data_IF_060805763504
#
_entry.id   IF_060805763504
#
_cell.length_a   1.000
_cell.length_b   1.000
_cell.length_c   1.000
_cell.angle_alpha   90.00
_cell.angle_beta   90.00
_cell.angle_gamma   90.00
#
_symmetry.space_group_name_H-M   'P 1'
#
loop_
_entity.id
_entity.type
_entity.pdbx_description
1 polymer ?
#
# COMPACT_ATOMS: atom_id res chain seq x y z
N UNK A 1 45.23 -2.96 -26.99
CA UNK A 1 46.03 -2.74 -27.99
C UNK A 1 46.68 -1.17 -27.20
N UNK A 2 48.15 -1.40 -26.88
CA UNK A 2 48.95 -0.55 -25.94
C UNK A 2 49.03 0.91 -27.12
N UNK A 3 48.21 1.74 -26.51
CA UNK A 3 49.38 3.38 -27.11
C UNK A 3 49.88 3.78 -26.53
N UNK A 4 51.26 3.54 -26.37
CA UNK A 4 52.78 4.01 -25.58
C UNK A 4 52.36 6.37 -25.94
N UNK A 5 52.38 6.61 -25.02
CA UNK A 5 52.58 8.46 -25.32
C UNK A 5 53.70 8.31 -24.30
N UNK A 6 55.16 9.11 -24.67
CA UNK A 6 55.88 9.60 -23.41
C UNK A 6 56.00 8.53 -22.58
N UNK A 7 56.64 7.45 -22.30
CA UNK A 7 57.67 6.81 -21.92
C UNK A 7 57.81 6.44 -20.46
N UNK A 8 56.36 6.90 -19.55
CA UNK A 8 56.23 6.59 -18.15
C UNK A 8 54.64 5.69 -18.40
N UNK A 9 55.04 4.35 -17.85
CA UNK A 9 54.07 3.42 -17.44
C UNK A 9 53.64 3.94 -15.89
N UNK A 10 52.97 4.87 -15.42
CA UNK A 10 51.42 5.06 -14.56
C UNK A 10 50.59 4.14 -14.88
N UNK A 11 51.12 3.10 -14.04
CA UNK A 11 49.98 1.59 -12.88
C UNK A 11 49.03 2.54 -12.57
N UNK A 12 47.91 2.10 -12.35
CA UNK A 12 46.73 2.44 -11.97
C UNK A 12 45.90 2.68 -10.55
N UNK A 13 47.59 2.64 -10.00
CA UNK A 13 47.30 2.35 -8.18
C UNK A 13 47.61 3.54 -7.52
N UNK A 14 48.43 4.47 -8.20
CA UNK A 14 48.99 5.75 -7.49
C UNK A 14 48.11 7.17 -7.59
N UNK A 15 47.02 7.50 -7.64
CA UNK A 15 45.97 8.12 -7.66
C UNK A 15 45.78 8.96 -6.06
N UNK A 16 46.26 9.60 -5.22
CA UNK A 16 46.22 9.59 -4.07
C UNK A 16 44.81 9.95 -3.66
N UNK A 17 44.11 9.10 -3.13
CA UNK A 17 42.25 9.48 -2.75
C UNK A 17 41.96 11.04 -2.37
N UNK A 18 43.25 11.64 -1.94
CA UNK A 18 42.97 12.55 -1.24
C UNK A 18 43.15 14.12 -2.62
N UNK A 19 43.50 14.03 -3.96
CA UNK A 19 43.50 14.56 -4.99
C UNK A 19 41.69 14.50 -5.70
N UNK A 20 41.05 13.23 -5.61
CA UNK A 20 40.29 12.85 -6.44
C UNK A 20 38.82 13.66 -4.97
N UNK A 21 39.04 13.68 -3.91
CA UNK A 21 37.97 14.74 -2.88
C UNK A 21 37.86 16.47 -3.23
N UNK A 22 39.39 16.46 -3.79
CA UNK A 22 39.53 18.01 -3.48
C UNK A 22 39.00 18.80 -5.09
N UNK A 23 38.55 17.78 -5.87
CA UNK A 23 38.03 18.71 -7.23
C UNK A 23 37.12 18.20 -6.94
N UNK A 24 35.99 16.88 -6.05
CA UNK A 24 34.83 17.23 -6.60
C UNK A 24 34.44 18.40 -5.35
N UNK A 25 34.71 18.54 -4.66
CA UNK A 25 34.35 19.53 -3.63
C UNK A 25 34.88 20.94 -4.00
N UNK A 26 35.94 21.16 -5.10
CA UNK A 26 35.76 22.84 -5.94
C UNK A 26 34.81 22.57 -6.60
N UNK A 27 33.92 21.68 -7.26
CA UNK A 27 33.03 21.30 -8.34
C UNK A 27 31.61 21.47 -7.64
N UNK A 28 31.27 21.11 -6.53
CA UNK A 28 29.96 21.31 -5.94
C UNK A 28 30.06 22.92 -5.41
N UNK A 29 31.08 23.35 -4.94
CA UNK A 29 30.95 24.73 -4.18
C UNK A 29 31.06 25.77 -5.33
N UNK A 30 31.04 25.45 -6.45
CA UNK A 30 31.05 26.49 -7.84
C UNK A 30 29.77 26.26 -8.38
N UNK A 31 28.81 24.98 -8.58
CA UNK A 31 27.30 24.85 -8.54
C UNK A 31 26.45 25.39 -7.66
N UNK A 32 26.82 25.11 -6.43
CA UNK A 32 26.12 25.99 -5.29
C UNK A 32 25.96 27.42 -5.70
N UNK A 33 27.10 28.13 -5.66
CA UNK A 33 27.25 29.68 -6.39
C UNK A 33 26.51 30.19 -7.21
N UNK A 34 26.92 29.26 -8.56
CA UNK A 34 26.43 29.53 -9.92
C UNK A 34 24.74 29.39 -9.65
N UNK A 35 24.21 28.23 -8.67
CA UNK A 35 22.83 28.31 -9.05
C UNK A 35 22.26 29.30 -7.56
N UNK A 36 22.52 29.47 -7.02
CA UNK A 36 22.37 30.72 -5.91
C UNK A 36 22.46 31.99 -6.13
N UNK A 37 23.21 32.15 -7.17
CA UNK A 37 23.50 33.73 -7.78
C UNK A 37 22.40 33.38 -9.34
N UNK A 38 21.93 32.42 -9.53
CA UNK A 38 21.13 32.24 -11.09
C UNK A 38 19.27 32.93 -9.66
N UNK A 39 19.54 32.30 -8.59
CA UNK A 39 17.60 32.67 -8.27
C UNK A 39 18.29 33.80 -7.66
N UNK A 40 19.24 34.71 -7.55
CA UNK A 40 19.53 36.28 -7.55
C UNK A 40 19.74 36.42 -5.64
N UNK A 41 19.64 35.00 -5.05
CA UNK A 41 19.86 35.25 -3.49
C UNK A 41 21.17 35.02 -3.06
N UNK A 42 21.37 36.04 -1.95
CA UNK A 42 22.02 35.96 -1.18
C UNK A 42 22.68 35.09 0.14
N UNK A 43 23.55 35.01 0.12
CA UNK A 43 24.16 33.54 1.16
C UNK A 43 23.32 33.72 2.59
N UNK A 44 22.64 34.79 3.02
CA UNK A 44 21.49 34.59 4.13
C UNK A 44 20.28 34.48 3.82
N UNK A 45 19.97 34.11 2.41
CA UNK A 45 18.80 34.33 1.61
C UNK A 45 18.80 32.82 1.54
N UNK A 46 19.76 32.66 1.03
CA UNK A 46 20.04 30.96 0.71
C UNK A 46 20.44 30.21 2.09
N UNK A 47 20.82 30.94 2.84
CA UNK A 47 20.97 30.18 4.83
C UNK A 47 19.89 29.91 5.16
N UNK A 48 18.66 31.23 4.75
CA UNK A 48 17.29 30.75 5.55
C UNK A 48 16.09 29.87 4.75
N UNK A 49 16.83 29.96 3.99
CA UNK A 49 15.86 28.69 2.66
C UNK A 49 16.26 27.49 3.35
N UNK A 50 17.25 27.07 3.51
CA UNK A 50 17.79 25.69 3.68
C UNK A 50 17.95 25.64 5.49
N UNK A 51 17.54 26.79 6.11
CA UNK A 51 17.09 26.65 7.82
C UNK A 51 18.48 26.54 8.32
N UNK A 52 19.59 26.93 7.68
CA UNK A 52 20.97 26.72 8.47
C UNK A 52 21.69 28.07 8.83
N UNK A 53 23.03 28.24 9.17
CA UNK A 53 23.55 29.38 9.51
C UNK A 53 23.79 30.28 8.23
N UNK A 54 24.16 31.13 7.73
CA UNK A 54 25.41 31.73 6.48
C UNK A 54 26.47 31.29 6.81
N UNK A 55 27.11 31.47 7.88
CA UNK A 55 28.46 30.69 8.30
C UNK A 55 28.08 29.28 7.25
N UNK A 56 26.99 28.65 7.18
CA UNK A 56 27.66 26.90 6.84
C UNK A 56 27.68 27.51 5.32
N UNK A 57 26.54 28.43 4.63
CA UNK A 57 26.65 28.53 3.47
C UNK A 57 27.93 28.86 2.86
N UNK A 58 28.88 29.62 3.48
CA UNK A 58 30.07 30.40 3.75
C UNK A 58 31.03 29.20 3.30
N UNK A 59 31.25 28.33 4.22
CA UNK A 59 31.92 27.29 4.31
C UNK A 59 31.45 26.63 3.29
N UNK A 60 30.83 26.14 2.51
CA UNK A 60 30.19 25.42 1.37
C UNK A 60 30.74 26.01 0.13
N UNK A 61 30.32 27.21 -0.05
CA UNK A 61 31.11 28.09 -0.52
C UNK A 61 32.41 28.38 -1.48
N UNK A 62 32.98 28.44 0.01
CA UNK A 62 34.53 29.10 -0.19
C UNK A 62 35.33 27.38 0.20
N UNK A 63 34.99 26.17 -0.26
CA UNK A 63 34.80 24.53 -0.43
C UNK A 63 35.79 24.55 1.22
N UNK A 64 35.50 25.15 2.29
CA UNK A 64 36.03 24.34 3.26
C UNK A 64 35.18 23.44 3.78
N UNK A 65 34.02 23.59 3.91
CA UNK A 65 33.34 21.81 4.12
C UNK A 65 32.05 21.78 3.24
N UNK A 66 31.80 20.71 3.39
CA UNK A 66 30.89 19.89 2.46
C UNK A 66 29.25 19.97 3.27
N UNK A 67 28.02 20.33 2.55
CA UNK A 67 26.90 20.14 3.13
C UNK A 67 26.50 18.49 2.79
N UNK A 68 25.33 18.36 4.40
CA UNK A 68 25.51 17.13 4.79
C UNK A 68 24.28 16.69 3.53
N UNK A 69 24.23 14.91 3.36
CA UNK A 69 23.43 14.73 2.17
C UNK A 69 21.64 15.01 2.09
N UNK A 70 21.81 15.66 3.23
CA UNK A 70 20.18 16.01 3.82
C UNK A 70 20.25 17.51 3.29
N UNK A 71 21.10 18.29 3.13
CA UNK A 71 21.26 19.70 2.61
C UNK A 71 21.46 19.35 0.91
N UNK A 72 21.87 18.61 0.72
CA UNK A 72 22.15 18.47 -0.77
C UNK A 72 20.95 17.96 -1.70
N UNK A 73 19.90 17.13 -0.77
CA UNK A 73 19.04 16.47 -0.95
C UNK A 73 17.83 17.99 -1.19
N UNK A 74 18.15 18.59 0.09
CA UNK A 74 17.25 20.02 -0.02
C UNK A 74 17.58 20.99 -1.09
N UNK A 75 18.62 21.49 -1.35
CA UNK A 75 19.21 22.24 -2.33
C UNK A 75 18.91 21.82 -4.00
N UNK A 76 18.64 20.15 -4.07
CA UNK A 76 18.03 19.94 -5.11
C UNK A 76 16.88 20.36 -5.87
N UNK A 77 15.76 20.24 -4.41
CA UNK A 77 14.72 20.35 -4.40
C UNK A 77 14.70 22.30 -4.28
N UNK A 78 15.36 22.97 -3.91
CA UNK A 78 15.56 24.17 -4.16
C UNK A 78 15.65 24.65 -5.49
N UNK A 79 16.48 24.48 -5.93
CA UNK A 79 16.86 24.48 -7.24
C UNK A 79 16.28 24.12 -8.52
N UNK A 80 15.36 22.83 -7.85
CA UNK A 80 14.44 22.13 -9.65
C UNK A 80 16.05 21.34 -10.04
N UNK A 81 16.99 21.16 -9.48
CA UNK A 81 18.00 20.36 -10.07
C UNK A 81 18.17 19.26 -9.77
N UNK A 82 18.79 17.89 -10.65
CA UNK A 82 18.93 16.38 -10.10
C UNK A 82 20.26 16.64 -9.34
N UNK A 83 20.22 15.71 -7.82
CA UNK A 83 21.36 14.97 -6.94
C UNK A 83 22.35 14.84 -7.65
N UNK A 84 21.90 14.01 -8.59
CA UNK A 84 23.24 13.67 -9.61
C UNK A 84 24.20 15.01 -10.49
N UNK A 85 23.35 15.86 -11.00
CA UNK A 85 23.61 16.92 -11.11
C UNK A 85 24.59 17.54 -9.98
N UNK A 86 24.16 17.73 -8.81
CA UNK A 86 25.14 18.42 -7.84
C UNK A 86 26.19 17.56 -7.53
N UNK A 87 25.91 16.09 -7.35
CA UNK A 87 27.20 15.16 -7.31
C UNK A 87 28.30 15.12 -8.03
N UNK A 88 27.95 14.88 -9.34
CA UNK A 88 28.47 14.37 -10.73
C UNK A 88 29.32 15.63 -11.32
N UNK A 89 30.63 15.06 -11.38
CA UNK A 89 31.52 16.18 -12.19
C UNK A 89 31.56 16.31 -13.25
N UNK A 90 31.10 15.01 -14.10
CA UNK A 90 30.78 15.11 -15.92
C UNK A 90 29.31 16.20 -16.06
N UNK A 91 28.38 16.73 -15.10
CA UNK A 91 27.73 17.38 -15.50
C UNK A 91 27.94 18.46 -15.63
N UNK A 92 28.18 19.50 -16.44
CA UNK A 92 28.55 20.84 -16.60
C UNK A 92 27.20 21.79 -16.83
N UNK A 93 26.03 20.98 -17.17
CA UNK A 93 25.08 21.87 -17.27
C UNK A 93 23.77 21.23 -16.17
N UNK A 94 23.14 22.39 -15.93
CA UNK A 94 22.30 21.70 -14.59
C UNK A 94 21.35 20.74 -15.76
N UNK A 95 20.83 19.87 -15.34
CA UNK A 95 19.69 18.76 -15.59
C UNK A 95 18.85 19.50 -14.84
N UNK A 96 17.93 20.17 -15.36
CA UNK A 96 16.68 20.79 -14.41
C UNK A 96 15.52 19.57 -14.35
N UNK A 97 15.37 19.10 -13.39
CA UNK A 97 14.35 18.45 -13.55
C UNK A 97 12.72 18.97 -13.89
N UNK A 98 12.43 18.10 -15.42
CA UNK A 98 11.49 18.63 -16.37
C UNK A 98 10.25 18.74 -15.11
N UNK A 99 9.80 19.64 -14.85
CA UNK A 99 8.67 19.91 -13.71
C UNK A 99 7.23 19.30 -14.54
N UNK A 100 7.32 18.06 -15.09
CA UNK A 100 6.58 16.67 -15.47
C UNK A 100 6.83 16.02 -14.61
N UNK A 101 7.53 16.38 -12.99
CA UNK A 101 7.32 15.57 -12.11
C UNK A 101 6.43 16.19 -11.09
N UNK A 102 5.57 16.21 -10.61
CA UNK A 102 4.51 17.00 -10.00
C UNK A 102 4.89 16.76 -8.83
N UNK A 103 6.42 17.04 -8.14
CA UNK A 103 6.70 17.18 -6.68
C UNK A 103 6.17 18.13 -6.43
N UNK A 104 4.32 18.10 -6.31
CA UNK A 104 3.80 18.57 -5.28
C UNK A 104 3.74 18.13 -3.76
N UNK A 105 3.67 19.10 -3.01
CA UNK A 105 4.19 18.72 -1.84
C UNK A 105 4.15 17.41 -1.33
N UNK A 106 4.92 16.41 -0.99
CA UNK A 106 4.39 15.45 -0.52
C UNK A 106 3.43 15.38 0.92
N UNK A 107 2.24 14.80 0.02
CA UNK A 107 1.06 14.71 1.13
C UNK A 107 1.46 14.35 2.76
N UNK A 108 1.33 14.95 3.51
CA UNK A 108 1.42 14.94 4.71
C UNK A 108 0.52 14.54 5.46
N UNK A 109 0.58 13.15 6.55
CA UNK A 109 -0.35 12.95 7.00
C UNK A 109 -0.63 13.51 8.21
N UNK A 110 -1.42 13.98 8.97
CA UNK A 110 -1.82 13.80 10.36
C UNK A 110 -2.02 12.99 11.03
N UNK A 111 -2.07 13.22 12.35
CA UNK A 111 -1.95 12.47 13.51
C UNK A 111 -3.61 12.04 13.66
N UNK A 112 -4.46 13.22 13.29
CA UNK A 112 -6.16 13.14 13.27
C UNK A 112 -6.60 12.26 11.34
N UNK A 113 -6.09 12.67 10.71
CA UNK A 113 -6.01 11.70 9.19
C UNK A 113 -5.76 10.14 9.62
N UNK A 114 -4.93 10.07 10.05
CA UNK A 114 -4.39 8.62 10.09
C UNK A 114 -5.58 7.90 11.22
N UNK A 115 -5.93 8.60 12.17
CA UNK A 115 -6.77 8.12 13.07
C UNK A 115 -8.67 7.70 12.42
N UNK A 116 -8.87 8.95 11.45
CA UNK A 116 -9.99 8.39 11.01
C UNK A 116 -9.84 7.42 9.76
N UNK A 117 -8.87 7.41 9.41
CA UNK A 117 -8.45 6.28 8.26
C UNK A 117 -8.75 5.04 9.00
N UNK A 118 -7.87 4.90 9.89
CA UNK A 118 -8.19 3.48 10.54
C UNK A 118 -9.51 3.15 11.43
N UNK A 119 -10.14 3.95 11.63
CA UNK A 119 -11.86 4.16 12.12
C UNK A 119 -12.87 3.55 11.00
N UNK A 120 -12.60 4.30 9.97
CA UNK A 120 -12.93 4.29 8.45
C UNK A 120 -12.93 2.32 7.85
N UNK A 121 -11.72 2.42 7.98
CA UNK A 121 -11.13 1.00 7.83
C UNK A 121 -11.95 -0.43 8.35
N UNK A 122 -11.60 0.13 9.90
CA UNK A 122 -12.85 -1.00 10.98
C UNK A 122 -14.26 -0.83 10.90
N UNK A 123 -14.43 0.23 10.77
CA UNK A 123 -16.70 0.31 10.11
C UNK A 123 -16.27 -0.60 8.73
N UNK A 124 -16.16 -0.16 8.21
CA UNK A 124 -15.54 -0.91 6.63
C UNK A 124 -15.48 -2.40 6.58
N UNK A 125 -14.18 -2.54 7.34
CA UNK A 125 -14.23 -4.29 7.50
C UNK A 125 -15.39 -5.02 7.89
N UNK A 126 -16.07 -4.13 8.88
CA UNK A 126 -17.29 -5.16 9.27
C UNK A 126 -18.04 -5.17 8.22
N UNK A 127 -18.23 -4.15 7.67
CA UNK A 127 -19.71 -4.43 6.69
C UNK A 127 -18.92 -5.32 5.55
N UNK A 128 -18.21 -5.37 4.97
CA UNK A 128 -17.15 -6.28 4.21
C UNK A 128 -17.47 -7.59 4.16
N UNK A 129 -17.11 -7.69 5.50
CA UNK A 129 -17.28 -9.30 6.23
C UNK A 129 -18.24 -9.63 6.32
N UNK A 130 -19.51 -9.10 6.62
CA UNK A 130 -20.85 -9.16 6.61
C UNK A 130 -21.41 -9.22 5.37
N UNK A 131 -21.38 -8.57 4.05
CA UNK A 131 -21.46 -9.08 3.00
C UNK A 131 -21.22 -10.35 2.65
N UNK A 132 -19.92 -10.84 2.77
CA UNK A 132 -19.18 -12.17 2.18
C UNK A 132 -20.40 -12.89 2.97
N UNK A 133 -21.02 -12.81 4.69
CA UNK A 133 -21.10 -13.58 5.22
C UNK A 133 -22.33 -14.35 4.64
N UNK A 134 -23.23 -12.66 4.01
CA UNK A 134 -24.79 -12.99 3.18
C UNK A 134 -24.50 -13.64 2.01
N UNK A 135 -23.51 -13.47 1.12
CA UNK A 135 -23.35 -13.70 -0.34
C UNK A 135 -23.27 -15.71 0.34
N UNK A 136 -22.31 -16.12 1.33
CA UNK A 136 -22.14 -17.19 1.32
C UNK A 136 -23.41 -18.02 2.01
N UNK A 137 -24.15 -17.69 3.25
CA UNK A 137 -25.35 -18.20 3.75
C UNK A 137 -26.29 -17.77 2.54
N UNK A 138 -26.41 -17.31 1.64
CA UNK A 138 -27.34 -17.09 0.61
C UNK A 138 -27.80 -18.37 -0.24
N UNK A 139 -26.91 -19.68 -0.02
CA UNK A 139 -27.57 -20.86 -0.81
C UNK A 139 -27.96 -21.50 0.36
N UNK A 140 -27.74 -21.22 1.50
CA UNK A 140 -27.67 -22.01 2.58
C UNK A 140 -29.63 -22.26 3.15
N UNK A 141 -30.17 -21.34 3.10
CA UNK A 141 -31.46 -20.95 2.80
C UNK A 141 -31.92 -22.28 1.68
N UNK A 142 -32.08 -21.76 0.56
CA UNK A 142 -32.02 -22.82 -0.96
C UNK A 142 -32.39 -24.20 -0.23
N UNK A 143 -30.99 -24.77 0.18
CA UNK A 143 -30.63 -26.03 0.62
C UNK A 143 -31.35 -26.99 1.35
N UNK A 144 -31.74 -25.80 2.94
CA UNK A 144 -32.48 -26.14 3.95
C UNK A 144 -34.23 -26.53 3.41
N UNK A 145 -34.35 -25.52 2.77
CA UNK A 145 -36.02 -25.82 2.33
C UNK A 145 -35.88 -26.72 1.49
N UNK A 146 -35.09 -26.78 0.14
CA UNK A 146 -35.06 -28.28 -0.66
C UNK A 146 -34.81 -29.84 0.18
N UNK A 147 -34.24 -29.55 1.21
CA UNK A 147 -34.16 -30.64 2.59
C UNK A 147 -35.68 -30.68 3.06
N UNK A 148 -36.24 -29.96 3.26
CA UNK A 148 -37.42 -30.51 4.71
C UNK A 148 -38.43 -30.39 3.64
N UNK A 149 -38.61 -29.78 2.14
CA UNK A 149 -39.51 -30.29 0.96
C UNK A 149 -39.74 -32.11 0.65
N UNK A 150 -38.44 -32.74 1.16
CA UNK A 150 -38.33 -34.00 0.63
C UNK A 150 -39.39 -34.51 2.25
N UNK A 151 -39.30 -34.43 3.36
CA UNK A 151 -39.83 -34.70 4.59
C UNK A 151 -41.36 -34.21 4.24
N UNK A 152 -42.12 -35.08 4.11
CA UNK A 152 -43.88 -35.17 3.57
C UNK A 152 -44.61 -34.60 5.21
N UNK A 153 -43.79 -35.11 5.83
CA UNK A 153 -44.42 -34.84 7.86
C UNK A 153 -44.31 -32.98 7.99
N UNK A 154 -43.70 -32.45 7.67
CA UNK A 154 -43.26 -31.13 8.38
C UNK A 154 -43.99 -30.08 7.47
N UNK A 155 -43.64 -30.03 6.49
CA UNK A 155 -44.37 -28.96 5.37
C UNK A 155 -44.83 -29.62 3.99
N UNK A 156 -46.05 -29.35 3.92
CA UNK A 156 -46.47 -30.19 2.61
C UNK A 156 -46.21 -29.19 1.22
N UNK A 157 -44.89 -28.38 1.22
CA UNK A 157 -44.09 -27.58 0.37
C UNK A 157 -44.38 -28.15 -1.12
N UNK A 158 -44.30 -28.34 -2.21
CA UNK A 158 -44.25 -29.07 -3.03
C UNK A 158 -42.88 -28.30 -4.21
N UNK A 159 -41.97 -29.15 -4.10
CA UNK A 159 -40.33 -29.12 -4.56
C UNK A 159 -40.57 -27.87 -5.20
N UNK A 160 -41.03 -27.60 -6.20
CA UNK A 160 -41.51 -26.31 -6.99
C UNK A 160 -41.54 -24.68 -6.31
N UNK A 161 -42.05 -25.00 -5.76
CA UNK A 161 -42.34 -23.61 -4.52
C UNK A 161 -41.56 -23.37 -3.68
N UNK A 162 -40.54 -24.61 -3.18
CA UNK A 162 -39.23 -24.77 -2.43
C UNK A 162 -38.55 -23.69 -3.17
N UNK A 163 -37.93 -24.16 -4.52
CA UNK A 163 -37.26 -24.00 -5.45
C UNK A 163 -37.38 -22.17 -5.27
N UNK A 164 -38.23 -22.02 -5.96
CA UNK A 164 -39.13 -20.54 -6.33
C UNK A 164 -39.28 -19.93 -5.02
N UNK A 165 -38.80 -20.28 -4.06
CA UNK A 165 -39.03 -19.25 -2.37
C UNK A 165 -37.34 -19.06 -2.17
N UNK A 166 -36.53 -20.17 -2.72
CA UNK A 166 -35.38 -20.71 -2.29
C UNK A 166 -34.55 -19.57 -2.93
N UNK A 167 -34.52 -19.53 -4.59
CA UNK A 167 -33.75 -18.72 -5.24
C UNK A 167 -34.09 -17.29 -4.92
N UNK A 168 -35.42 -16.86 -5.00
CA UNK A 168 -35.97 -15.11 -4.46
C UNK A 168 -35.18 -14.80 -3.44
N UNK A 169 -35.21 -15.21 -2.31
CA UNK A 169 -34.56 -15.10 -1.10
C UNK A 169 -33.06 -15.33 -1.01
N UNK A 170 -32.25 -15.95 -2.03
CA UNK A 170 -31.18 -15.63 -2.55
C UNK A 170 -30.94 -14.87 -2.96
N UNK A 171 -31.48 -14.42 -4.18
CA UNK A 171 -30.99 -12.92 -5.41
C UNK A 171 -31.27 -11.62 -4.25
N UNK A 172 -32.37 -11.74 -2.86
CA UNK A 172 -32.51 -10.90 -1.96
C UNK A 172 -31.11 -10.16 -1.12
N UNK A 173 -30.71 -11.64 -0.72
CA UNK A 173 -29.52 -11.82 0.26
C UNK A 173 -28.53 -11.26 -0.51
N UNK A 174 -27.98 -11.30 -1.75
CA UNK A 174 -27.07 -10.94 -2.95
C UNK A 174 -26.81 -9.85 -2.67
N UNK A 175 -28.68 -9.28 -3.46
CA UNK A 175 -28.82 -7.75 -3.63
C UNK A 175 -28.08 -6.58 -2.50
N UNK A 176 -28.71 -7.73 -1.42
CA UNK A 176 -28.41 -6.66 -0.25
C UNK A 176 -26.64 -6.59 0.15
N UNK A 177 -25.86 -7.60 -0.01
CA UNK A 177 -24.81 -7.87 0.14
C UNK A 177 -23.97 -7.24 -0.80
N UNK A 178 -24.56 -6.88 -1.92
CA UNK A 178 -23.80 -5.62 -3.31
C UNK A 178 -23.97 -4.95 -2.43
N UNK A 179 -24.87 -3.76 -2.41
CA UNK A 179 -25.54 -2.80 -1.36
C UNK A 179 -24.44 -2.70 -0.17
N UNK A 180 -24.05 -3.34 0.76
CA UNK A 180 -23.21 -3.53 1.70
C UNK A 180 -21.89 -2.85 0.61
N UNK A 181 -21.42 -3.47 0.21
CA UNK A 181 -20.04 -3.68 -0.42
C UNK A 181 -19.94 -2.54 -1.14
N UNK A 182 -20.46 -1.61 -1.85
CA UNK A 182 -20.99 -0.57 -2.74
C UNK A 182 -20.61 0.74 -1.04
N UNK A 183 -21.45 0.44 -0.32
CA UNK A 183 -21.60 1.45 0.75
C UNK A 183 -19.85 0.81 1.81
N UNK A 184 -19.50 0.39 1.77
CA UNK A 184 -18.24 -0.14 2.42
C UNK A 184 -17.04 0.70 1.76
N UNK A 185 -17.38 0.28 0.32
CA UNK A 185 -16.20 0.33 -0.66
C UNK A 185 -15.54 2.11 -0.93
N UNK A 186 -17.36 2.78 -0.92
CA UNK A 186 -17.30 4.56 -1.04
C UNK A 186 -16.73 4.86 0.07
N UNK A 187 -16.95 4.03 1.65
CA UNK A 187 -16.20 5.02 2.71
C UNK A 187 -14.65 4.91 2.80
N UNK A 188 -13.83 4.23 2.12
CA UNK A 188 -12.36 3.77 1.90
C UNK A 188 -11.93 4.40 1.07
N UNK A 189 -12.86 5.07 -0.18
CA UNK A 189 -12.52 5.79 -1.67
C UNK A 189 -11.67 7.00 -1.45
N UNK A 190 -12.42 7.47 -0.38
CA UNK A 190 -11.67 9.09 0.10
C UNK A 190 -10.08 8.47 0.52
N UNK A 191 -9.46 7.80 1.25
CA UNK A 191 -8.30 7.18 1.33
C UNK A 191 -7.45 6.30 0.51
N UNK A 192 -8.16 6.15 -0.92
CA UNK A 192 -7.02 5.61 -1.99
C UNK A 192 -6.29 5.75 -2.41
N UNK A 193 -5.74 7.41 -2.01
CA UNK A 193 -4.71 7.67 -2.61
C UNK A 193 -3.25 6.68 -1.70
N UNK A 194 -3.76 6.69 -0.21
CA UNK A 194 -2.44 5.76 0.54
C UNK A 194 -2.27 4.80 -0.20
N UNK A 195 -2.63 4.16 -1.06
CA UNK A 195 -2.55 2.82 -1.98
C UNK A 195 -1.39 3.21 -2.94
N UNK A 196 -1.65 4.18 -3.69
CA UNK A 196 -1.18 4.94 -4.88
C UNK A 196 0.04 5.64 -4.60
N UNK A 197 -0.35 6.82 -4.03
CA UNK A 197 0.44 7.61 -3.90
C UNK A 197 1.51 7.79 -2.82
N UNK A 198 2.93 7.96 -2.78
CA UNK A 198 3.97 8.42 -2.15
C UNK A 198 3.29 9.53 -0.93
N UNK A 199 3.49 9.42 0.20
CA UNK A 199 3.51 10.00 1.15
C UNK A 199 4.35 10.54 2.56
N UNK A 200 4.50 11.31 3.22
CA UNK A 200 5.12 11.63 4.60
C UNK A 200 4.09 11.66 5.56
N UNK A 201 4.16 11.31 6.58
CA UNK A 201 3.86 11.28 7.82
C UNK A 201 4.07 12.08 8.96
N UNK A 202 3.41 13.06 9.90
CA UNK A 202 3.73 14.35 10.49
C UNK A 202 4.48 13.32 11.67
N UNK A 203 4.86 13.98 12.62
CA UNK A 203 6.19 13.40 13.85
C UNK A 203 4.97 12.86 14.80
N UNK A 204 5.27 11.43 15.63
CA UNK A 204 4.12 10.74 16.01
C UNK A 204 2.80 9.98 15.28
N UNK A 205 2.87 10.25 13.94
CA UNK A 205 2.16 9.41 13.32
C UNK A 205 2.35 7.70 13.47
N UNK A 206 3.76 7.75 12.45
CA UNK A 206 4.78 6.46 12.79
C UNK A 206 4.48 5.92 14.20
N UNK A 207 4.95 6.35 14.99
CA UNK A 207 5.33 5.67 16.69
C UNK A 207 3.68 5.35 16.74
N UNK A 208 2.62 5.91 16.78
CA UNK A 208 1.33 6.02 17.18
C UNK A 208 0.71 4.39 16.41
N UNK A 209 0.82 4.20 15.12
CA UNK A 209 0.78 3.49 14.09
C UNK A 209 1.20 1.90 14.61
N UNK A 210 2.87 2.33 14.40
CA UNK A 210 2.90 1.14 15.89
C UNK A 210 3.08 0.53 16.74
N UNK A 211 2.78 0.96 17.50
CA UNK A 211 2.31 0.71 19.34
C UNK A 211 0.87 -0.15 19.03
N UNK A 212 0.10 0.77 17.99
CA UNK A 212 -1.49 -0.36 17.92
C UNK A 212 -0.97 -1.37 17.20
N UNK A 213 -0.28 -1.01 15.87
CA UNK A 213 -0.11 -2.66 15.47
C UNK A 213 0.42 -4.01 16.52
N UNK A 214 1.82 -3.10 17.13
CA UNK A 214 2.00 -4.55 17.98
C UNK A 214 1.47 -4.58 19.10
N UNK A 215 0.35 -3.93 19.78
CA UNK A 215 -0.82 -4.27 20.91
C UNK A 215 -2.03 -5.35 19.70
N UNK A 216 -2.58 -5.17 18.45
CA UNK A 216 -2.96 -5.78 17.81
C UNK A 216 -2.36 -7.05 17.53
N UNK A 217 -1.09 -7.28 17.21
CA UNK A 217 -0.24 -8.45 16.43
C UNK A 217 -0.80 -9.66 17.54
N UNK A 218 -0.82 -9.81 18.65
CA UNK A 218 -1.18 -11.43 19.00
C UNK A 218 -3.07 -11.71 18.78
N UNK A 219 -3.52 -10.48 18.78
CA UNK A 219 -5.09 -10.86 18.47
C UNK A 219 -5.27 -11.07 16.77
N UNK A 220 -4.50 -10.58 15.94
CA UNK A 220 -4.15 -11.04 14.75
C UNK A 220 -4.18 -12.15 14.59
N UNK A 221 -2.72 -12.74 14.96
CA UNK A 221 -2.42 -14.22 14.90
C UNK A 221 -3.19 -14.72 15.34
N UNK A 222 -4.01 -14.72 16.63
CA UNK A 222 -5.10 -16.20 16.95
C UNK A 222 -6.53 -15.99 16.40
N UNK A 223 -6.86 -14.61 15.83
CA UNK A 223 -8.25 -14.75 14.85
C UNK A 223 -7.72 -15.16 13.52
N UNK A 224 -6.45 -15.36 12.75
CA UNK A 224 -6.07 -15.88 11.83
C UNK A 224 -5.96 -17.52 11.92
N UNK A 225 -5.32 -17.74 13.03
CA UNK A 225 -5.42 -19.57 13.34
C UNK A 225 -6.82 -20.13 13.33
N UNK A 226 -7.39 -19.21 14.50
CA UNK A 226 -8.86 -19.52 14.40
C UNK A 226 -9.77 -19.47 13.04
N UNK A 227 -9.68 -18.77 12.28
CA UNK A 227 -10.57 -18.43 10.91
C UNK A 227 -10.15 -19.99 9.98
N UNK A 228 -8.57 -19.80 10.08
CA UNK A 228 -8.54 -20.62 9.42
C UNK A 228 -8.81 -22.28 9.55
N UNK A 229 -8.53 -22.72 11.06
CA UNK A 229 -9.24 -23.96 11.62
C UNK A 229 -10.31 -24.13 11.60
N UNK A 230 -11.70 -23.18 11.60
CA UNK A 230 -12.76 -23.13 11.29
C UNK A 230 -13.08 -23.25 10.07
N UNK A 231 -12.89 -23.14 9.14
CA UNK A 231 -12.85 -22.81 7.81
C UNK A 231 -11.71 -24.54 7.11
N UNK A 232 -11.68 -25.11 7.52
CA UNK A 232 -11.31 -26.54 7.71
C UNK A 232 -12.29 -27.68 8.52
N UNK A 233 -12.16 -27.26 9.08
CA UNK A 233 -13.03 -27.99 10.76
C UNK A 233 -14.43 -28.01 9.96
N UNK A 234 -14.66 -27.13 8.83
CA UNK A 234 -16.33 -26.94 8.45
C UNK A 234 -17.10 -28.13 7.47
N UNK A 235 -15.56 -29.09 7.11
CA UNK A 235 -16.31 -29.88 6.10
C UNK A 235 -16.48 -31.75 6.78
N UNK A 236 -15.96 -31.50 8.54
CA UNK A 236 -15.80 -32.62 9.64
C UNK A 236 -17.34 -32.83 9.51
N UNK A 237 -18.82 -31.92 10.11
CA UNK A 237 -20.24 -32.40 9.85
C UNK A 237 -20.84 -33.09 8.78
N UNK A 238 -20.02 -32.78 7.40
CA UNK A 238 -20.72 -33.05 5.96
C UNK A 238 -19.68 -35.08 5.99
N UNK A 239 -18.47 -34.60 6.44
CA UNK A 239 -17.86 -35.82 6.10
C UNK A 239 -18.68 -37.22 6.71
N UNK A 240 -18.13 -36.84 8.29
CA UNK A 240 -19.50 -37.64 9.13
C UNK A 240 -20.45 -38.05 9.01
N UNK A 241 -21.43 -37.23 8.86
CA UNK A 241 -23.31 -37.81 8.42
C UNK A 241 -22.94 -38.35 7.17
N UNK A 242 -22.32 -38.01 5.91
CA UNK A 242 -22.42 -38.84 5.02
C UNK A 242 -22.23 -40.17 5.01
N UNK A 243 -21.01 -40.38 5.91
CA UNK A 243 -20.97 -41.73 6.46
C UNK A 243 -21.39 -42.69 6.99
N UNK A 244 -22.29 -41.96 7.79
CA UNK A 244 -23.56 -42.63 8.95
C UNK A 244 -24.80 -42.68 8.61
N UNK A 245 -25.28 -41.90 7.56
CA UNK A 245 -26.76 -41.57 7.24
C UNK A 245 -26.66 -41.84 6.25
N UNK A 246 -27.88 -42.63 5.61
CA UNK A 246 -28.28 -42.44 4.35
C UNK A 246 -29.43 -41.37 3.54
N UNK A 247 -29.77 -40.72 4.99
CA UNK A 247 -30.91 -39.83 5.05
C UNK A 247 -30.55 -37.97 4.27
N UNK A 248 -31.42 -38.36 3.52
CA UNK A 248 -31.12 -36.75 2.36
C UNK A 248 -31.41 -35.86 3.02
N UNK A 249 -32.19 -36.03 4.17
CA UNK A 249 -32.62 -34.46 4.52
C UNK A 249 -31.81 -33.99 5.34
N UNK A 250 -30.60 -35.05 6.11
CA UNK A 250 -29.59 -34.61 7.05
C UNK A 250 -28.57 -34.49 6.23
N UNK A 251 -28.19 -35.03 5.26
CA UNK A 251 -27.13 -34.35 4.37
C UNK A 251 -27.30 -32.83 4.26
N UNK A 252 -28.37 -32.59 3.40
CA UNK A 252 -28.95 -30.76 3.04
C UNK A 252 -28.33 -30.27 4.48
N UNK A 253 -29.00 -30.31 5.88
CA UNK A 253 -28.46 -29.87 7.10
C UNK A 253 -27.19 -29.85 7.29
N UNK A 254 -26.36 -31.13 7.04
CA UNK A 254 -25.24 -30.91 7.03
C UNK A 254 -24.05 -29.81 6.19
N UNK A 255 -24.52 -29.61 4.68
CA UNK A 255 -24.02 -28.57 3.91
C UNK A 255 -24.51 -27.42 4.32
N UNK A 256 -25.61 -27.34 5.07
CA UNK A 256 -26.12 -25.90 5.47
C UNK A 256 -25.08 -25.57 7.05
N UNK A 257 -25.16 -26.13 7.63
CA UNK A 257 -24.11 -26.23 8.92
C UNK A 257 -22.82 -25.84 8.56
N UNK A 258 -22.07 -26.51 7.11
CA UNK A 258 -20.68 -26.35 6.56
C UNK A 258 -20.49 -24.74 6.72
N UNK A 259 -21.75 -24.54 5.37
CA UNK A 259 -21.85 -23.02 5.33
C UNK A 259 -21.79 -21.93 6.20
N UNK A 260 -22.39 -22.18 7.26
CA UNK A 260 -22.35 -21.27 8.28
C UNK A 260 -20.91 -21.49 8.87
N UNK A 261 -20.24 -22.38 9.31
CA UNK A 261 -19.04 -22.51 10.30
C UNK A 261 -17.89 -21.96 9.03
N UNK A 262 -18.00 -21.82 7.66
CA UNK A 262 -17.31 -20.93 6.36
C UNK A 262 -17.13 -19.57 6.36
N UNK A 263 -18.74 -19.59 6.92
CA UNK A 263 -19.17 -18.31 7.03
C UNK A 263 -18.22 -17.42 8.16
N UNK A 264 -18.12 -18.08 9.18
CA UNK A 264 -17.58 -17.72 10.82
C UNK A 264 -16.17 -17.39 10.43
N UNK A 265 -15.87 -18.84 9.92
CA UNK A 265 -13.91 -18.22 9.83
C UNK A 265 -13.95 -17.54 8.67
N UNK A 266 -14.59 -17.09 7.38
CA UNK A 266 -14.12 -16.07 6.28
C UNK A 266 -14.44 -14.72 7.11
N UNK A 267 -15.98 -14.32 7.84
CA UNK A 267 -15.55 -13.07 8.62
C UNK A 267 -14.70 -12.49 9.27
N UNK A 268 -14.21 -14.03 10.52
CA UNK A 268 -12.69 -13.31 11.28
C UNK A 268 -11.24 -13.28 10.29
N UNK A 269 -11.14 -14.02 9.22
CA UNK A 269 -10.05 -13.54 8.35
C UNK A 269 -10.48 -12.40 7.69
N UNK A 270 -11.41 -11.96 7.12
CA UNK A 270 -11.61 -10.66 5.92
C UNK A 270 -11.14 -8.84 6.93
N UNK A 271 -11.87 -9.48 8.34
CA UNK A 271 -11.96 -8.61 9.43
C UNK A 271 -10.69 -7.86 10.00
N UNK A 272 -9.66 -9.24 10.11
CA UNK A 272 -9.13 -9.24 11.10
C UNK A 272 -7.57 -8.56 9.69
N UNK A 273 -8.30 -9.36 8.30
CA UNK A 273 -7.14 -8.95 7.55
C UNK A 273 -6.82 -7.67 7.41
N UNK A 274 -7.59 -6.73 6.89
CA UNK A 274 -7.94 -5.60 6.33
C UNK A 274 -7.96 -4.77 7.16
N UNK A 275 -8.30 -4.78 8.78
CA UNK A 275 -7.36 -3.99 10.31
C UNK A 275 -5.88 -3.66 9.84
N UNK A 276 -5.32 -5.42 9.53
CA UNK A 276 -4.05 -5.68 9.41
C UNK A 276 -3.30 -4.58 8.57
N UNK A 277 -4.41 -4.72 7.02
CA UNK A 277 -3.45 -4.14 6.23
C UNK A 277 -3.71 -2.83 6.00
N UNK A 278 -4.31 -1.93 6.89
CA UNK A 278 -4.72 -0.54 7.10
C UNK A 278 -3.45 -0.02 7.98
N UNK A 279 -2.83 -0.77 9.09
CA UNK A 279 -1.51 -0.39 9.73
C UNK A 279 -0.09 -0.50 8.56
N UNK A 280 0.14 -1.35 7.54
CA UNK A 280 0.96 -1.87 6.74
C UNK A 280 1.04 -0.62 5.77
N UNK A 281 -0.12 -0.25 5.38
CA UNK A 281 -0.76 0.96 4.50
C UNK A 281 -0.02 2.05 4.86
N UNK A 282 -0.24 2.51 6.16
CA UNK A 282 0.19 3.79 7.18
C UNK A 282 1.51 3.66 6.99
N UNK A 283 2.01 2.79 7.76
CA UNK A 283 3.65 2.53 8.00
C UNK A 283 4.23 2.62 6.34
N UNK A 284 3.71 1.67 5.46
CA UNK A 284 4.71 1.87 4.33
C UNK A 284 5.09 0.41 3.93
N UNK A 285 5.02 -0.78 4.68
CA UNK A 285 5.47 -1.84 4.62
C UNK A 285 4.96 -2.80 3.44
N UNK A 286 5.75 -3.72 3.71
CA UNK A 286 5.34 -4.75 2.79
C UNK A 286 5.32 -4.40 0.89
N UNK A 287 3.64 -5.02 0.89
CA UNK A 287 3.49 -4.28 -0.47
C UNK A 287 2.97 -3.35 -0.91
N UNK A 288 3.06 -2.07 0.42
CA UNK A 288 3.13 -0.71 -0.02
C UNK A 288 4.37 0.33 0.61
N UNK A 289 5.02 -0.23 0.09
CA UNK A 289 6.95 0.74 -0.06
C UNK A 289 6.58 1.67 -1.20
N UNK A 290 7.87 2.59 -0.70
CA UNK A 290 7.64 3.77 -1.36
C UNK A 290 7.97 3.23 -3.01
N UNK A 291 9.33 2.21 -2.82
CA UNK A 291 9.11 1.63 -4.15
C UNK A 291 8.52 0.88 -4.75
N UNK A 292 8.03 -0.17 -4.35
CA UNK A 292 6.92 -0.77 -4.99
C UNK A 292 5.56 0.34 -5.46
N UNK A 293 5.44 1.33 -4.85
CA UNK A 293 4.85 2.67 -5.19
C UNK A 293 4.85 3.06 -6.51
N UNK A 294 6.47 3.63 -6.65
CA UNK A 294 7.02 4.01 -7.73
C UNK A 294 6.97 3.67 -9.09
N UNK A 295 7.06 1.81 -8.84
CA UNK A 295 7.56 1.02 -9.77
C UNK A 295 6.06 0.90 -10.06
N UNK A 296 4.82 0.24 -9.58
CA UNK A 296 3.87 -0.14 -10.08
C UNK A 296 3.25 1.86 -10.85
N UNK A 297 3.18 2.79 -10.16
CA UNK A 297 3.13 3.86 -11.23
C UNK A 297 3.42 4.14 -12.60
N UNK A 298 4.86 3.82 -12.84
CA UNK A 298 5.63 3.35 -13.74
C UNK A 298 5.21 2.49 -15.05
N UNK A 299 4.84 0.85 -14.32
CA UNK A 299 3.80 0.40 -14.72
C UNK A 299 2.77 0.62 -15.83
N UNK A 300 1.60 1.18 -14.61
CA UNK A 300 0.87 1.35 -15.40
C UNK A 300 0.85 3.03 -16.31
N UNK A 301 1.63 3.45 -16.29
CA UNK A 301 2.00 4.90 -16.79
C UNK A 301 2.47 3.96 -18.49
N UNK A 302 2.96 3.10 -18.47
CA UNK A 302 3.83 2.40 -19.37
C UNK A 302 2.49 1.54 -20.06
N UNK A 303 1.85 1.12 -19.59
CA UNK A 303 -0.06 0.26 -20.10
C UNK A 303 -0.88 1.15 -20.72
N UNK A 304 -0.89 2.13 -19.98
CA UNK A 304 -1.85 3.51 -20.52
C UNK A 304 -1.69 3.89 -21.56
N UNK A 305 0.15 4.03 -21.75
CA UNK A 305 0.56 4.61 -23.14
C UNK A 305 0.60 3.47 -24.03
N UNK A 306 0.43 2.39 -23.94
CA UNK A 306 0.64 0.89 -24.53
C UNK A 306 -1.00 1.03 -25.53
N UNK A 307 -2.33 1.10 -24.41
CA UNK A 307 -3.77 0.73 -24.62
C UNK A 307 -4.00 2.18 -25.92
N UNK A 308 -3.65 3.37 -25.88
CA UNK A 308 -3.16 4.33 -26.66
C UNK A 308 -2.71 4.09 -27.93
N UNK A 309 -1.60 3.61 -28.01
CA UNK A 309 -1.08 3.25 -29.22
C UNK A 309 -2.06 2.01 -29.83
N UNK A 310 -2.78 1.34 -29.47
CA UNK A 310 -3.37 0.26 -29.95
C UNK A 310 -4.71 0.50 -30.35
N UNK A 311 -5.15 1.67 -29.84
CA UNK A 311 -6.99 2.32 -30.12
C UNK A 311 -6.29 3.00 -31.28
N UNK A 312 -5.50 3.81 -31.64
CA UNK A 312 -5.39 4.68 -32.32
C UNK A 312 -4.80 4.23 -33.91
#
# INVERSE_FOLDING_TARGET
MNLLKNGILIGEKDIPKKLEKKEVFTMLADKIISLRKKEGWTQEEFANQLKVSRQSVSKWEGNQSIPDVDKIVQMSQIFGVSIDYLLNDDMKEPEYLETNTDFGTIRQISLEEAHEYLQAVEASAKGVALGVVLCILSPAVLIVLLGASEQTNIFSLSENVALGIGITVLLLLVALAVGIFIYSGLKIQKYEYLENEVFDTQYGVTQMVKAQQQQYQPTYTKMIILGVVLCILSAVPLLLLSLFTTNQSAIFLSVAALLVMISCGVYLLIRTGMRWGSYLKLLQEGEYTRQIKSRKRWTDALYGSYWMLVVA
#
